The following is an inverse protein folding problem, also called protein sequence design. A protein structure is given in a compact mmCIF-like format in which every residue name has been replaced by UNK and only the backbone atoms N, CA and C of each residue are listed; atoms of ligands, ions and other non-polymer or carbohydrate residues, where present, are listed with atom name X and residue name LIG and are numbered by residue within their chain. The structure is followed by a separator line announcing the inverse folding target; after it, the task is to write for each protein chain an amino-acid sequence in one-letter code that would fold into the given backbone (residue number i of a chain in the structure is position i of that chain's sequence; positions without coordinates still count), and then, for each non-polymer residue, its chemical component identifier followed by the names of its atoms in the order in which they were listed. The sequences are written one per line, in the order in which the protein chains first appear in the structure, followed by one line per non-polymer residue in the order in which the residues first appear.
data_IF_550648719178
#
_entry.id   IF_550648719178
#
_cell.length_a   1.000
_cell.length_b   1.000
_cell.length_c   1.000
_cell.angle_alpha   90.00
_cell.angle_beta   90.00
_cell.angle_gamma   90.00
#
_symmetry.space_group_name_H-M   'P 1'
#
loop_
_entity.id
_entity.type
_entity.pdbx_description
1 polymer ?
#
# COMPACT_ATOMS: atom_id res chain seq x y z
N UNK A 1 9.51 10.57 -27.01
CA UNK A 1 10.87 11.83 -27.17
C UNK A 1 10.59 11.95 -26.36
N UNK A 2 11.39 12.80 -24.74
CA UNK A 2 10.97 12.98 -23.40
C UNK A 2 10.45 13.91 -24.04
N UNK A 3 9.78 14.64 -23.07
CA UNK A 3 9.05 15.89 -23.43
C UNK A 3 10.23 17.16 -23.45
N UNK A 4 10.28 18.16 -23.84
CA UNK A 4 11.23 19.50 -23.95
C UNK A 4 11.55 19.76 -22.59
N UNK A 5 11.91 19.25 -21.67
CA UNK A 5 12.51 19.44 -20.71
C UNK A 5 13.36 20.40 -20.03
N UNK A 6 13.61 21.92 -20.06
CA UNK A 6 14.57 22.88 -20.25
C UNK A 6 16.00 22.67 -19.12
N UNK A 7 15.45 21.56 -18.33
CA UNK A 7 16.70 21.11 -17.45
C UNK A 7 16.43 19.58 -16.59
N UNK A 8 17.72 19.04 -16.15
CA UNK A 8 17.10 18.05 -15.21
C UNK A 8 16.43 18.28 -13.66
N UNK A 9 16.19 19.30 -13.72
CA UNK A 9 15.07 19.48 -12.46
C UNK A 9 13.56 19.59 -12.65
N UNK A 10 13.64 20.18 -13.96
CA UNK A 10 12.20 20.49 -14.68
C UNK A 10 12.01 19.14 -14.93
N UNK A 11 12.46 18.17 -15.44
CA UNK A 11 12.07 16.56 -15.62
C UNK A 11 11.74 15.93 -14.37
N UNK A 12 13.17 16.17 -13.66
CA UNK A 12 12.78 15.28 -12.07
C UNK A 12 10.93 15.85 -11.47
N UNK A 13 10.86 16.76 -11.34
CA UNK A 13 9.59 17.66 -11.06
C UNK A 13 8.77 17.24 -11.64
N UNK A 14 8.32 17.08 -12.67
CA UNK A 14 7.18 16.82 -13.34
C UNK A 14 7.26 15.39 -13.11
N UNK A 15 8.27 14.35 -13.18
CA UNK A 15 8.01 12.96 -12.88
C UNK A 15 7.45 12.38 -11.25
N UNK A 16 7.95 13.46 -10.21
CA UNK A 16 7.91 13.34 -9.08
C UNK A 16 6.40 14.22 -8.70
N UNK A 17 5.84 15.17 -9.50
CA UNK A 17 4.43 15.83 -9.62
C UNK A 17 3.29 14.75 -9.60
N UNK A 18 2.21 14.41 -8.63
CA UNK A 18 0.90 13.82 -8.79
C UNK A 18 -0.25 14.64 -9.23
N UNK A 19 -0.68 13.59 -10.33
CA UNK A 19 -1.91 13.88 -10.58
C UNK A 19 -3.07 14.42 -9.36
N UNK A 20 -3.03 15.54 -9.29
CA UNK A 20 -4.02 15.76 -8.02
C UNK A 20 -5.27 16.21 -8.46
N UNK A 21 -6.66 16.49 -7.89
CA UNK A 21 -7.75 16.61 -7.41
C UNK A 21 -8.46 17.28 -6.55
N UNK A 22 -8.45 19.14 -6.20
CA UNK A 22 -8.95 19.20 -4.92
C UNK A 22 -9.29 20.56 -5.03
N UNK A 23 -9.50 21.03 -3.93
CA UNK A 23 -10.72 22.50 -3.67
C UNK A 23 -8.92 24.00 -3.68
N UNK A 24 -9.47 24.41 -4.87
CA UNK A 24 -8.87 25.58 -4.76
C UNK A 24 -9.09 26.51 -3.54
N UNK A 25 -8.32 27.67 -3.12
CA UNK A 25 -8.42 29.04 -2.50
C UNK A 25 -9.96 29.52 -2.80
N UNK A 26 -10.57 29.60 -3.85
CA UNK A 26 -12.15 30.45 -4.22
C UNK A 26 -13.08 29.81 -4.28
N UNK A 27 -12.62 28.49 -3.91
CA UNK A 27 -13.39 27.03 -3.19
C UNK A 27 -14.38 26.22 -4.20
N UNK A 28 -13.88 26.03 -5.65
CA UNK A 28 -13.95 25.70 -7.05
C UNK A 28 -12.80 24.37 -6.62
N UNK A 29 -13.59 23.04 -7.59
CA UNK A 29 -12.90 21.98 -7.33
C UNK A 29 -12.65 21.34 -8.79
N UNK A 30 -11.38 21.04 -8.83
CA UNK A 30 -10.64 21.24 -10.04
C UNK A 30 -8.74 19.89 -9.85
N UNK A 31 -8.72 20.26 -11.08
CA UNK A 31 -7.07 19.19 -11.44
C UNK A 31 -6.37 20.63 -11.02
N UNK A 32 -5.04 19.93 -10.55
CA UNK A 32 -3.89 20.86 -10.35
C UNK A 32 -3.14 20.43 -11.47
N UNK A 33 -2.92 22.06 -11.87
CA UNK A 33 -1.76 22.52 -13.67
C UNK A 33 -0.88 22.68 -12.71
N UNK A 34 -0.23 22.31 -11.60
CA UNK A 34 1.02 22.56 -11.35
C UNK A 34 1.54 22.26 -9.79
N UNK A 35 2.82 22.49 -9.37
CA UNK A 35 3.21 22.50 -8.21
C UNK A 35 2.62 23.35 -7.16
N UNK A 36 2.42 24.56 -7.64
CA UNK A 36 2.02 26.01 -6.94
C UNK A 36 0.20 25.36 -6.89
N UNK A 37 -0.75 24.77 -7.79
CA UNK A 37 -1.71 25.16 -7.59
C UNK A 37 -1.76 23.70 -6.32
N UNK A 38 -1.23 22.54 -6.02
CA UNK A 38 -1.01 21.46 -5.39
C UNK A 38 -1.09 21.91 -4.06
N UNK A 39 -0.21 23.25 -3.71
CA UNK A 39 0.51 23.79 -2.52
C UNK A 39 -0.90 24.66 -2.27
N UNK A 40 -1.38 25.41 -3.05
CA UNK A 40 -2.98 25.96 -2.47
C UNK A 40 -3.81 24.99 -2.13
N UNK A 41 -4.03 24.16 -2.88
CA UNK A 41 -5.11 23.22 -2.29
C UNK A 41 -5.22 22.19 -0.78
N UNK A 42 -4.27 22.37 -0.44
CA UNK A 42 -3.36 21.96 1.00
C UNK A 42 -4.09 20.77 1.31
N UNK A 43 -4.64 20.54 2.32
CA UNK A 43 -5.56 19.40 2.51
C UNK A 43 -6.46 19.18 1.73
N UNK A 44 -7.30 19.52 0.99
CA UNK A 44 -8.00 19.17 0.61
C UNK A 44 -8.55 18.76 -1.11
N UNK A 45 -7.16 17.96 -1.06
CA UNK A 45 -6.76 17.26 -1.92
C UNK A 45 -6.25 15.78 -2.20
N UNK A 46 -6.67 14.94 -3.22
CA UNK A 46 -6.42 13.50 -3.94
C UNK A 46 -5.58 13.74 -4.58
N UNK A 47 -4.49 12.43 -4.79
CA UNK A 47 -3.73 11.94 -5.69
C UNK A 47 -4.71 11.27 -6.36
N UNK A 48 -4.59 11.69 -7.61
CA UNK A 48 -5.55 10.48 -8.58
C UNK A 48 -5.22 9.75 -8.89
N UNK A 49 -4.04 9.68 -9.37
CA UNK A 49 -2.64 8.73 -10.08
C UNK A 49 -2.52 7.73 -8.58
N UNK A 50 -2.65 7.95 -7.86
CA UNK A 50 -1.79 6.71 -6.83
C UNK A 50 -3.58 6.56 -6.47
N UNK A 51 -4.24 6.33 -6.46
CA UNK A 51 -5.52 6.11 -6.34
C UNK A 51 -6.07 5.41 -7.00
N UNK A 52 -5.92 5.50 -8.74
CA UNK A 52 -6.23 4.63 -9.93
C UNK A 52 -5.02 3.48 -9.91
N UNK A 53 -3.71 3.78 -9.31
CA UNK A 53 -2.82 2.61 -9.46
C UNK A 53 -3.28 1.70 -8.22
N UNK A 54 -3.28 2.26 -6.88
CA UNK A 54 -3.37 1.54 -5.56
C UNK A 54 -4.47 0.85 -6.47
N UNK A 55 -5.96 1.21 -6.79
CA UNK A 55 -6.96 0.46 -7.18
C UNK A 55 -6.93 -0.37 -8.17
N UNK A 56 -6.30 0.02 -9.14
CA UNK A 56 -5.97 -1.11 -10.08
C UNK A 56 -5.41 -2.33 -10.09
N UNK A 57 -4.22 -2.17 -9.51
CA UNK A 57 -3.46 -3.29 -9.15
C UNK A 57 -3.94 -4.14 -7.72
N UNK A 58 -4.60 -3.56 -6.80
CA UNK A 58 -5.31 -4.11 -6.15
C UNK A 58 -6.71 -5.15 -6.82
N UNK A 59 -6.93 -4.74 -8.04
CA UNK A 59 -8.08 -5.62 -8.74
C UNK A 59 -7.27 -6.68 -9.58
N UNK A 60 -6.48 -5.96 -10.21
CA UNK A 60 -5.70 -7.19 -10.73
C UNK A 60 -5.25 -8.21 -9.54
N UNK A 61 -4.64 -7.89 -8.44
CA UNK A 61 -4.78 -9.04 -7.52
C UNK A 61 -6.03 -9.73 -7.36
N UNK A 62 -7.04 -9.66 -7.05
CA UNK A 62 -8.06 -10.09 -6.78
C UNK A 62 -8.57 -10.84 -8.46
N UNK A 63 -8.49 -10.29 -9.19
CA UNK A 63 -8.56 -11.06 -10.42
C UNK A 63 -7.58 -12.42 -10.73
N UNK A 64 -6.33 -11.97 -10.19
CA UNK A 64 -5.34 -13.26 -10.51
C UNK A 64 -5.45 -14.26 -9.55
N UNK A 65 -5.55 -14.35 -8.38
CA UNK A 65 -6.36 -15.41 -7.06
C UNK A 65 -7.45 -15.80 -7.60
N UNK A 66 -8.57 -14.75 -7.60
CA UNK A 66 -10.21 -15.54 -8.32
C UNK A 66 -9.57 -16.27 -9.29
N UNK A 67 -9.40 -16.53 -10.67
CA UNK A 67 -9.08 -17.22 -11.88
C UNK A 67 -8.15 -18.40 -11.25
N UNK A 68 -7.39 -18.17 -10.32
CA UNK A 68 -6.48 -19.19 -10.10
C UNK A 68 -7.61 -19.97 -8.91
N UNK A 69 -8.01 -20.04 -8.37
CA UNK A 69 -8.92 -20.68 -7.50
C UNK A 69 -9.75 -21.12 -8.15
N UNK A 70 -10.67 -20.52 -9.13
CA UNK A 70 -11.54 -20.95 -9.88
C UNK A 70 -11.20 -22.50 -10.46
N UNK A 71 -9.49 -21.84 -11.22
CA UNK A 71 -8.94 -23.19 -11.96
C UNK A 71 -8.59 -24.64 -11.36
N UNK A 72 -8.30 -24.17 -10.31
CA UNK A 72 -7.60 -24.87 -9.42
C UNK A 72 -7.62 -26.42 -9.16
N UNK A 73 -6.47 -27.46 -9.61
CA UNK A 73 -6.72 -28.60 -9.54
C UNK A 73 -5.75 -29.06 -8.59
N UNK A 74 -6.29 -30.70 -8.32
CA UNK A 74 -5.56 -31.56 -7.08
C UNK A 74 -4.45 -32.20 -7.62
N UNK A 75 -4.13 -32.51 -9.19
CA UNK A 75 -2.79 -32.56 -9.55
C UNK A 75 -1.83 -31.83 -9.71
N UNK A 76 -0.82 -32.00 -10.78
CA UNK A 76 -0.01 -30.88 -10.88
C UNK A 76 -0.16 -29.76 -11.02
N UNK A 77 -0.24 -28.28 -10.08
CA UNK A 77 -0.49 -27.31 -10.79
C UNK A 77 -0.12 -26.44 -11.82
N UNK A 78 -0.48 -25.83 -12.85
CA UNK A 78 -0.45 -24.80 -14.22
C UNK A 78 0.32 -23.68 -13.71
N UNK A 79 1.20 -23.12 -14.14
CA UNK A 79 1.97 -21.85 -13.64
C UNK A 79 1.14 -20.74 -12.81
N UNK A 80 0.05 -20.19 -13.08
CA UNK A 80 -1.12 -19.46 -13.07
C UNK A 80 -0.87 -19.83 -11.29
N UNK A 81 -1.59 -21.00 -11.12
CA UNK A 81 -1.61 -21.50 -9.50
C UNK A 81 -0.71 -21.51 -8.72
N UNK A 82 0.54 -22.28 -9.28
CA UNK A 82 1.83 -22.48 -8.52
C UNK A 82 2.24 -21.39 -8.33
N UNK A 83 2.03 -20.08 -8.94
CA UNK A 83 2.88 -18.76 -8.51
C UNK A 83 1.57 -18.72 -7.32
N UNK A 84 0.81 -18.76 -7.00
CA UNK A 84 -0.74 -18.07 -6.31
C UNK A 84 -0.40 -19.13 -5.38
N UNK A 85 -0.09 -20.35 -5.46
CA UNK A 85 -0.03 -21.21 -4.22
C UNK A 85 1.45 -21.32 -3.15
N UNK A 86 2.44 -20.69 -3.85
CA UNK A 86 3.96 -20.13 -3.72
C UNK A 86 3.27 -18.96 -2.42
N UNK A 87 2.43 -17.96 -3.34
CA UNK A 87 2.53 -16.65 -2.21
C UNK A 87 1.63 -17.05 -0.86
N UNK A 88 0.36 -18.01 -0.74
CA UNK A 88 -0.24 -18.13 -0.13
C UNK A 88 0.65 -19.44 1.01
N UNK A 89 1.20 -20.31 0.64
CA UNK A 89 2.00 -21.29 1.33
C UNK A 89 3.19 -20.11 2.28
N UNK A 90 3.60 -19.26 1.62
CA UNK A 90 5.18 -18.26 2.08
C UNK A 90 4.10 -17.86 3.41
N UNK A 91 2.78 -16.82 2.80
CA UNK A 91 2.05 -16.37 3.86
C UNK A 91 1.89 -17.66 5.15
N UNK A 92 1.30 -18.58 4.92
CA UNK A 92 1.03 -19.58 5.78
C UNK A 92 2.13 -20.11 6.81
N UNK A 93 3.46 -20.21 6.26
CA UNK A 93 4.45 -20.46 7.06
C UNK A 93 4.39 -19.25 8.05
N UNK A 94 4.75 -18.33 7.40
CA UNK A 94 5.06 -17.31 8.34
C UNK A 94 4.30 -17.15 9.75
N UNK A 95 2.78 -17.33 9.27
CA UNK A 95 1.78 -17.03 10.70
C UNK A 95 1.92 -18.56 11.25
N UNK A 96 2.11 -19.44 10.80
CA UNK A 96 2.10 -20.38 11.86
C UNK A 96 3.39 -20.54 12.75
N UNK A 97 4.55 -19.61 12.04
CA UNK A 97 5.92 -19.64 13.05
C UNK A 97 5.40 -18.70 14.27
N UNK A 98 4.42 -17.09 13.92
CA UNK A 98 4.46 -16.64 14.67
C UNK A 98 3.15 -16.80 15.64
N UNK A 99 2.10 -17.61 15.19
CA UNK A 99 1.09 -17.84 16.01
C UNK A 99 0.50 -18.79 16.50
N UNK A 100 1.71 -19.78 16.28
CA UNK A 100 1.20 -21.14 16.19
C UNK A 100 0.23 -22.08 15.33
N UNK A 101 -1.00 -22.69 15.66
CA UNK A 101 -1.39 -23.69 14.79
C UNK A 101 -2.96 -23.14 14.87
N UNK A 102 -3.31 -22.48 15.60
CA UNK A 102 -5.10 -21.44 15.48
C UNK A 102 -4.74 -19.84 15.51
N UNK A 103 -4.23 -19.40 14.25
CA UNK A 103 -4.00 -17.94 14.19
C UNK A 103 -5.59 -17.49 13.94
N UNK A 104 -5.97 -16.80 13.92
CA UNK A 104 -7.16 -15.68 13.51
C UNK A 104 -7.81 -15.95 11.92
N UNK A 105 -9.12 -16.46 11.77
CA UNK A 105 -9.01 -16.77 10.38
C UNK A 105 -8.96 -15.37 9.42
N UNK A 106 -9.14 -14.03 10.22
CA UNK A 106 -8.43 -12.71 9.33
C UNK A 106 -7.10 -12.14 8.77
N UNK A 107 -6.09 -13.25 9.76
CA UNK A 107 -4.69 -13.23 9.80
C UNK A 107 -3.93 -13.33 8.27
N UNK A 108 -4.45 -14.73 7.91
CA UNK A 108 -4.02 -15.30 6.84
C UNK A 108 -4.47 -14.29 5.26
N UNK A 109 -6.03 -14.04 5.06
CA UNK A 109 -5.95 -13.06 3.98
C UNK A 109 -5.89 -11.71 4.35
N UNK A 110 -5.65 -11.17 5.42
CA UNK A 110 -4.98 -9.89 5.49
C UNK A 110 -3.40 -9.61 5.32
N UNK A 111 -2.62 -10.85 5.88
CA UNK A 111 -1.06 -10.88 5.34
C UNK A 111 -0.85 -11.09 4.25
N UNK A 112 -1.58 -12.15 3.49
CA UNK A 112 -1.97 -12.38 1.80
C UNK A 112 -2.04 -10.77 1.00
N UNK A 113 -3.06 -9.89 1.24
CA UNK A 113 -3.71 -9.34 0.54
C UNK A 113 -2.87 -8.04 0.93
N UNK A 114 -1.98 -7.74 1.80
CA UNK A 114 -0.84 -6.66 2.32
C UNK A 114 0.55 -7.00 1.19
N UNK A 115 0.87 -8.50 1.53
CA UNK A 115 1.87 -8.89 0.69
C UNK A 115 1.65 -8.73 -1.02
N UNK A 116 1.09 -8.96 -1.01
CA UNK A 116 0.87 -9.08 -2.78
C UNK A 116 0.27 -7.92 -3.47
N UNK A 117 -0.33 -6.78 -2.87
CA UNK A 117 -0.88 -5.44 -3.03
C UNK A 117 0.13 -4.66 -2.96
N UNK A 118 1.21 -4.79 -1.68
CA UNK A 118 1.95 -3.61 -2.15
C UNK A 118 3.17 -4.54 -2.40
N UNK A 119 3.20 -5.78 -2.78
CA UNK A 119 4.16 -5.96 -3.95
C UNK A 119 4.08 -5.37 -5.07
N UNK A 120 2.35 -5.75 -5.68
CA UNK A 120 2.71 -5.42 -7.19
C UNK A 120 2.52 -3.79 -7.33
N UNK A 121 2.16 -3.05 -6.74
CA UNK A 121 2.54 -1.46 -6.37
C UNK A 121 4.17 -0.92 -6.66
N UNK A 122 4.85 -1.69 -5.30
CA UNK A 122 6.80 -1.75 -5.91
C UNK A 122 7.08 -2.55 -7.58
N UNK A 123 6.25 -3.48 -8.06
CA UNK A 123 6.77 -3.99 -8.98
C UNK A 123 6.32 -3.02 -9.99
N UNK A 124 5.57 -2.15 -9.80
CA UNK A 124 6.03 -1.17 -10.90
C UNK A 124 6.76 -0.36 -11.16
N UNK A 125 7.17 0.18 -10.17
CA UNK A 125 9.04 0.83 -10.19
C UNK A 125 9.85 0.20 -11.34
N UNK A 126 9.48 -1.34 -11.45
CA UNK A 126 10.51 -1.75 -13.16
C UNK A 126 10.07 -1.16 -14.02
N UNK A 127 8.87 -0.58 -14.57
CA UNK A 127 8.30 0.08 -15.48
C UNK A 127 9.51 0.66 -15.92
N UNK A 128 9.93 1.42 -16.76
CA UNK A 128 10.59 2.62 -17.37
C UNK A 128 9.82 3.55 -17.01
N UNK A 129 10.21 4.75 -16.26
CA UNK A 129 9.34 6.26 -15.51
C UNK A 129 8.25 6.98 -16.78
N UNK A 130 9.00 6.83 -18.33
CA UNK A 130 8.81 7.73 -19.03
C UNK A 130 7.61 6.91 -20.09
N UNK A 131 7.38 5.47 -20.08
CA UNK A 131 6.51 4.97 -20.89
C UNK A 131 4.96 4.93 -20.61
N UNK A 132 4.56 5.42 -19.16
CA UNK A 132 3.32 5.15 -18.88
C UNK A 132 2.62 6.99 -18.59
N UNK A 133 3.64 8.09 -18.12
CA UNK A 133 3.29 9.12 -18.37
C UNK A 133 3.25 9.35 -19.56
N UNK A 134 4.21 9.06 -21.01
CA UNK A 134 3.71 9.59 -21.82
C UNK A 134 2.77 9.33 -23.12
N UNK A 135 2.37 7.97 -22.39
CA UNK A 135 1.03 7.50 -22.96
C UNK A 135 -0.62 8.03 -22.59
N UNK A 136 0.33 8.66 -21.29
CA UNK A 136 -0.73 9.93 -20.73
C UNK A 136 -1.30 10.93 -21.06
N UNK A 137 0.16 11.51 -21.38
CA UNK A 137 0.15 12.92 -21.81
C UNK A 137 -0.70 12.95 -23.00
N UNK A 138 -0.59 11.87 -24.33
CA UNK A 138 -1.49 11.39 -25.25
C UNK A 138 -2.55 11.97 -24.92
N UNK A 139 -3.53 11.24 -24.24
CA UNK A 139 -4.71 11.10 -23.67
C UNK A 139 -5.09 13.02 -23.19
N UNK A 140 -4.14 13.37 -22.94
CA UNK A 140 -4.46 14.91 -21.99
C UNK A 140 -3.96 14.73 -20.73
N UNK A 141 -3.65 14.21 -20.25
CA UNK A 141 -3.11 14.14 -18.97
C UNK A 141 -1.63 14.46 -18.51
N UNK A 142 -2.06 15.96 -17.69
CA UNK A 142 -0.21 16.30 -17.65
C UNK A 142 0.35 15.41 -16.81
N UNK A 143 0.54 14.71 -15.53
CA UNK A 143 0.82 14.40 -14.49
C UNK A 143 0.54 13.16 -14.78
N UNK A 144 1.43 12.12 -14.25
CA UNK A 144 0.94 10.53 -14.25
C UNK A 144 1.84 10.00 -13.23
N UNK A 145 1.94 9.96 -12.34
CA UNK A 145 3.04 9.02 -11.13
C UNK A 145 2.50 7.99 -11.00
N UNK A 146 3.29 6.82 -11.68
CA UNK A 146 3.05 5.42 -11.35
C UNK A 146 3.19 4.56 -10.21
N UNK A 147 3.64 4.70 -9.28
CA UNK A 147 4.45 3.92 -8.37
C UNK A 147 3.69 4.63 -6.96
N UNK A 148 2.63 3.99 -6.96
CA UNK A 148 1.44 4.15 -5.93
C UNK A 148 1.99 4.28 -4.28
N UNK A 149 3.07 3.53 -3.74
CA UNK A 149 3.74 3.42 -2.68
C UNK A 149 4.57 4.51 -2.16
N UNK A 150 5.11 5.36 -3.41
CA UNK A 150 5.87 6.50 -3.10
C UNK A 150 5.24 7.75 -2.59
N UNK A 151 4.26 7.20 -2.52
CA UNK A 151 3.02 8.62 -2.05
C UNK A 151 2.76 7.96 -0.33
N UNK A 152 3.71 9.57 0.29
CA UNK A 152 3.44 9.26 1.95
C UNK A 152 2.16 9.13 2.08
N UNK A 153 0.92 9.63 1.74
CA UNK A 153 -0.69 9.74 2.19
C UNK A 153 -0.85 8.21 2.04
N UNK A 154 -0.86 7.77 1.01
CA UNK A 154 -1.05 6.32 0.68
C UNK A 154 -0.51 5.07 1.94
N UNK A 155 1.32 5.54 1.74
CA UNK A 155 1.46 4.65 2.61
C UNK A 155 0.73 4.78 4.07
N UNK A 156 1.27 5.59 4.53
CA UNK A 156 0.39 6.22 6.51
C UNK A 156 -0.71 6.01 6.05
N UNK A 157 -1.70 5.46 5.35
CA UNK A 157 -2.71 5.42 4.69
C UNK A 157 -3.05 3.81 5.66
N UNK A 158 -2.17 3.02 4.73
CA UNK A 158 -2.23 1.54 4.65
C UNK A 158 -1.42 1.29 6.08
N UNK A 159 -0.40 1.86 6.68
CA UNK A 159 -0.08 1.52 7.83
C UNK A 159 -0.64 1.96 8.99
N UNK A 160 -1.11 3.10 8.94
CA UNK A 160 -1.94 3.27 10.50
C UNK A 160 -3.45 2.71 10.41
N UNK A 161 -3.78 1.86 8.87
CA UNK A 161 -5.06 1.47 9.16
C UNK A 161 -4.56 0.00 9.65
N UNK A 162 -3.47 -0.83 9.16
CA UNK A 162 -2.93 -1.59 9.70
C UNK A 162 -3.05 -1.69 11.27
N UNK A 163 -2.33 -0.84 11.91
CA UNK A 163 -1.91 -0.16 13.66
C UNK A 163 -3.60 -0.34 13.97
N UNK A 164 -4.11 0.49 13.74
CA UNK A 164 -5.74 0.14 14.34
C UNK A 164 -6.23 -0.89 14.24
N UNK A 165 -6.23 -1.74 13.19
CA UNK A 165 -6.84 -3.24 13.16
C UNK A 165 -5.82 -4.41 14.00
N UNK A 166 -4.32 -4.06 14.42
CA UNK A 166 -3.86 -4.46 15.70
C UNK A 166 -4.06 -4.24 16.63
N UNK A 167 -4.57 -3.03 17.28
CA UNK A 167 -4.98 -2.54 18.37
C UNK A 167 -6.01 -2.74 18.72
N UNK A 168 -7.15 -2.94 17.95
CA UNK A 168 -8.82 -3.83 18.18
C UNK A 168 -8.69 -5.23 18.31
N UNK A 169 -7.75 -5.96 17.72
CA UNK A 169 -7.70 -7.27 17.79
C UNK A 169 -6.78 -7.56 19.27
N UNK A 170 -6.25 -6.82 19.96
CA UNK A 170 -5.37 -6.89 21.13
C UNK A 170 -6.12 -6.29 22.32
N UNK A 171 -7.38 -5.82 22.07
CA UNK A 171 -8.47 -4.74 22.83
C UNK A 171 -9.47 -6.10 22.96
N UNK A 172 -9.71 -6.40 21.45
CA UNK A 172 -10.58 -7.66 21.82
C UNK A 172 -10.33 -8.59 22.57
N UNK A 173 -8.81 -9.54 22.12
CA UNK A 173 -8.36 -10.75 23.16
C UNK A 173 -7.85 -10.40 24.26
N UNK A 174 -6.94 -9.83 24.45
CA UNK A 174 -6.41 -9.80 25.71
C UNK A 174 -7.43 -8.63 27.25
N UNK A 175 -8.28 -7.73 26.80
CA UNK A 175 -8.87 -6.46 27.18
C UNK A 175 -8.00 -5.32 27.25
N UNK A 176 -8.27 -4.68 27.14
CA UNK A 176 -7.69 -3.04 27.69
C UNK A 176 -6.40 -3.14 28.29
N UNK A 177 -7.29 -3.41 29.80
CA UNK A 177 -6.24 -3.65 30.69
C UNK A 177 -5.08 -4.23 30.83
N UNK A 178 -5.24 -5.43 30.27
CA UNK A 178 -4.21 -6.70 30.11
C UNK A 178 -3.09 -6.47 28.74
N UNK A 179 -3.48 -5.58 27.90
CA UNK A 179 -3.23 -4.95 26.85
C UNK A 179 -2.16 -3.81 27.20
N UNK A 180 -2.65 -3.23 27.86
CA UNK A 180 -2.01 -1.67 28.58
C UNK A 180 -0.84 -2.55 29.77
N UNK A 181 -1.12 -3.35 30.27
CA UNK A 181 0.23 -4.23 30.90
C UNK A 181 0.94 -4.97 30.17
N UNK A 182 0.64 -5.79 29.01
CA UNK A 182 1.34 -6.50 28.38
C UNK A 182 2.80 -5.56 27.80
N UNK A 183 2.13 -4.12 27.21
CA UNK A 183 3.17 -3.28 26.58
C UNK A 183 4.46 -2.98 27.69
N UNK A 184 3.98 -2.42 28.67
CA UNK A 184 4.90 -2.41 30.04
C UNK A 184 5.66 -3.64 30.38
N UNK A 185 5.43 -4.66 30.36
CA UNK A 185 6.05 -6.16 31.03
C UNK A 185 6.64 -7.23 30.15
N UNK A 186 6.60 -6.85 28.53
CA UNK A 186 6.86 -7.82 27.88
C UNK A 186 7.76 -6.58 26.47
N UNK A 187 9.00 -7.01 25.99
CA UNK A 187 9.21 -8.63 25.96
C UNK A 187 10.02 -9.00 27.47
N UNK A 188 10.52 -8.38 28.37
CA UNK A 188 11.36 -8.42 29.49
C UNK A 188 10.39 -8.08 30.90
N UNK A 189 9.92 -9.03 31.71
CA UNK A 189 9.60 -9.20 32.83
C UNK A 189 10.21 -8.46 33.62
N UNK A 190 11.47 -7.10 33.75
CA UNK A 190 11.65 -7.28 34.93
C UNK A 190 11.51 -5.32 34.89
N UNK A 191 11.05 -4.49 36.06
CA UNK A 191 10.35 -3.71 37.24
C UNK A 191 11.59 -2.97 36.12
N UNK A 192 12.90 -3.05 36.59
CA UNK A 192 14.13 -1.94 35.89
C UNK A 192 14.26 -1.06 34.20
N UNK A 193 13.85 -2.67 33.82
CA UNK A 193 13.51 -2.72 31.75
C UNK A 193 12.10 -1.66 31.62
N UNK A 194 10.54 -1.60 32.51
CA UNK A 194 9.60 -1.04 31.90
C UNK A 194 9.91 0.07 30.87
N UNK A 195 10.30 0.96 31.20
CA UNK A 195 10.40 2.18 30.51
C UNK A 195 11.01 1.80 29.03
N UNK A 196 11.79 0.81 28.78
CA UNK A 196 12.77 0.29 27.63
C UNK A 196 11.46 -0.49 27.21
N UNK A 197 10.38 -1.35 27.78
CA UNK A 197 9.81 -2.65 26.63
C UNK A 197 8.36 -0.90 26.51
N UNK A 198 8.36 -0.02 27.02
CA UNK A 198 7.12 0.82 26.36
C UNK A 198 8.06 1.38 24.83
N UNK A 199 9.29 1.42 24.58
CA UNK A 199 9.75 2.11 23.15
C UNK A 199 9.77 0.99 22.12
N UNK A 200 10.18 -0.54 22.82
CA UNK A 200 10.10 -1.80 21.50
C UNK A 200 9.15 -2.30 21.15
#
# INVERSE_FOLDING_TARGET
MAGDYANSSEYIQHHLTNLTYGRFADGEWGFAHGPEDIAEMGFMSIHVDTMFWSIFLGGLFLAIFTMAARSATAGVPGALQNICEMAVEFVEDNITQVFGNKPNAIIGPLSLTILVWVFLMNLMDLVPVDWIPYVASMTGIPYMKVVATTDPNATLGMSISVFFLVLFYNFKMKGPIKFGASLVTHPIPHWSMYWFNFIL
#
